data_IF_871036919736
#
_entry.id   IF_871036919736
#
_cell.length_a   1.000
_cell.length_b   1.000
_cell.length_c   1.000
_cell.angle_alpha   90.00
_cell.angle_beta   90.00
_cell.angle_gamma   90.00
#
_symmetry.space_group_name_H-M   'P 1'
#
loop_
_entity.id
_entity.type
_entity.pdbx_description
1 polymer ?
#
# COMPACT_ATOMS: atom_id res chain seq x y z
N UNK A 1 7.01 -17.30 27.53
CA UNK A 1 8.32 -16.99 26.68
C UNK A 1 9.16 -15.73 27.10
N UNK A 2 10.47 -15.66 27.30
CA UNK A 2 11.21 -14.48 27.63
C UNK A 2 11.27 -13.35 26.72
N UNK A 3 11.39 -12.17 27.09
CA UNK A 3 12.24 -11.12 26.73
C UNK A 3 13.17 -11.29 25.36
N UNK A 4 13.58 -12.31 25.39
CA UNK A 4 14.26 -12.85 24.33
C UNK A 4 13.19 -12.66 22.86
N UNK A 5 12.56 -13.79 22.61
CA UNK A 5 11.51 -13.99 22.24
C UNK A 5 10.98 -12.79 21.29
N UNK A 6 10.80 -11.89 22.40
CA UNK A 6 10.15 -10.69 22.03
C UNK A 6 11.27 -10.10 21.16
N UNK A 7 12.19 -10.42 21.00
CA UNK A 7 13.43 -9.08 20.36
C UNK A 7 13.43 -9.65 18.91
N UNK A 8 13.62 -10.83 19.47
CA UNK A 8 14.06 -11.83 17.66
C UNK A 8 12.42 -11.36 17.11
N UNK A 9 11.08 -11.59 17.49
CA UNK A 9 9.40 -11.25 16.77
C UNK A 9 9.95 -10.24 16.83
N UNK A 10 10.24 -9.06 17.22
CA UNK A 10 10.16 -7.47 16.77
C UNK A 10 11.61 -7.46 15.84
N UNK A 11 12.62 -8.32 15.61
CA UNK A 11 13.40 -8.21 14.59
C UNK A 11 12.76 -8.31 13.05
N UNK A 12 12.17 -9.54 13.10
CA UNK A 12 11.71 -10.46 11.83
C UNK A 12 10.77 -9.05 11.14
N UNK A 13 9.83 -8.73 12.08
CA UNK A 13 8.78 -7.76 11.69
C UNK A 13 9.58 -6.21 11.37
N UNK A 14 10.52 -6.05 12.49
CA UNK A 14 11.47 -4.62 11.66
C UNK A 14 12.05 -4.67 10.20
N UNK A 15 12.93 -6.29 10.13
CA UNK A 15 13.32 -6.25 8.85
C UNK A 15 12.38 -6.96 7.65
N UNK A 16 11.17 -7.30 7.92
CA UNK A 16 9.87 -7.32 7.12
C UNK A 16 9.97 -5.55 6.09
N UNK A 17 8.95 -4.93 7.55
CA UNK A 17 8.84 -3.42 7.09
C UNK A 17 9.81 -2.54 6.49
N UNK A 18 11.31 -3.15 7.12
CA UNK A 18 12.44 -2.31 6.57
C UNK A 18 13.19 -2.96 5.18
N UNK A 19 13.04 -4.13 5.18
CA UNK A 19 13.26 -4.41 3.57
C UNK A 19 12.18 -4.03 2.52
N UNK A 20 10.64 -4.14 2.89
CA UNK A 20 10.15 -3.47 2.27
C UNK A 20 9.99 -1.74 2.24
N UNK A 21 10.55 -0.90 3.16
CA UNK A 21 11.30 0.16 3.11
C UNK A 21 12.08 0.66 1.88
N UNK A 22 13.19 -0.13 2.08
CA UNK A 22 14.70 0.00 1.70
C UNK A 22 14.37 -0.27 -0.21
N UNK A 23 13.72 -1.34 -0.50
CA UNK A 23 13.27 -1.07 -2.02
C UNK A 23 12.44 0.18 -2.28
N UNK A 24 12.09 0.94 -1.84
CA UNK A 24 10.88 2.31 -2.20
C UNK A 24 12.45 3.71 -2.07
N UNK A 25 13.42 3.40 -1.50
CA UNK A 25 14.35 4.58 -1.17
C UNK A 25 15.52 4.54 -2.66
N UNK A 26 14.85 4.30 -3.18
CA UNK A 26 15.88 5.06 -4.78
C UNK A 26 15.14 5.34 -5.89
N UNK A 27 14.80 6.39 -5.35
CA UNK A 27 14.88 7.39 -6.13
C UNK A 27 14.22 8.69 -5.21
N UNK A 28 15.69 9.81 -5.09
CA UNK A 28 15.57 11.03 -4.20
C UNK A 28 15.53 12.54 -5.05
N UNK A 29 14.30 12.45 -6.31
CA UNK A 29 14.44 13.55 -6.93
C UNK A 29 12.87 14.11 -7.38
N UNK A 30 12.13 14.65 -6.55
CA UNK A 30 11.10 15.21 -6.19
C UNK A 30 10.21 15.80 -5.13
N UNK A 31 10.63 16.58 -4.37
CA UNK A 31 9.73 17.21 -3.46
C UNK A 31 10.26 18.84 -3.75
N UNK A 32 9.39 19.92 -4.40
CA UNK A 32 9.75 20.86 -3.80
C UNK A 32 8.32 21.42 -3.00
N UNK A 33 8.78 22.88 -2.49
CA UNK A 33 8.63 23.31 -1.24
C UNK A 33 7.36 24.32 -1.11
N UNK A 34 6.50 23.69 -0.30
CA UNK A 34 5.04 24.95 -0.17
C UNK A 34 4.96 26.06 0.76
N UNK A 35 4.66 26.66 1.00
CA UNK A 35 4.59 27.92 1.93
C UNK A 35 3.76 27.99 2.73
N UNK A 36 4.18 28.32 3.66
CA UNK A 36 3.29 28.39 5.25
C UNK A 36 2.26 30.26 5.06
N UNK A 37 0.69 29.52 5.51
CA UNK A 37 0.50 30.58 6.15
C UNK A 37 -0.65 30.71 6.91
N UNK A 38 -0.41 31.38 8.04
CA UNK A 38 -0.80 31.56 9.57
C UNK A 38 -2.41 31.85 9.32
N UNK A 39 -2.60 31.35 10.44
CA UNK A 39 -4.52 31.39 11.32
C UNK A 39 -4.63 32.94 11.67
N UNK A 40 -5.78 33.48 11.69
CA UNK A 40 -6.37 33.00 13.36
C UNK A 40 -8.19 32.79 14.20
N UNK A 41 -8.66 32.80 14.97
CA UNK A 41 -9.63 32.51 15.77
C UNK A 41 -10.95 32.01 15.59
N UNK A 42 -11.42 31.17 16.30
CA UNK A 42 -12.17 30.69 17.58
C UNK A 42 -13.81 30.92 17.11
N UNK A 43 -14.40 29.67 17.71
CA UNK A 43 -15.96 29.42 18.17
C UNK A 43 -17.44 29.43 17.32
N UNK A 44 -18.65 29.14 17.97
CA UNK A 44 -18.65 27.84 18.82
C UNK A 44 -19.62 26.87 17.42
N UNK A 45 -19.29 26.10 16.97
CA UNK A 45 -20.10 25.17 16.04
C UNK A 45 -20.11 23.86 16.43
N UNK A 46 -19.23 23.40 17.32
CA UNK A 46 -19.16 21.69 17.76
C UNK A 46 -20.06 20.63 17.39
N UNK A 47 -21.50 21.20 16.32
CA UNK A 47 -22.35 19.91 15.94
C UNK A 47 -22.19 19.66 14.13
N UNK A 48 -22.09 21.01 13.85
CA UNK A 48 -21.85 20.61 12.07
C UNK A 48 -20.49 20.39 11.56
N UNK A 49 -19.61 20.54 12.43
CA UNK A 49 -18.32 20.02 11.76
C UNK A 49 -17.98 18.89 11.61
N UNK A 50 -18.60 17.56 12.50
CA UNK A 50 -18.35 16.40 12.43
C UNK A 50 -18.85 16.38 10.78
N UNK A 51 -19.79 16.93 10.25
CA UNK A 51 -20.71 16.08 9.08
C UNK A 51 -19.54 16.96 8.04
N UNK A 52 -19.27 17.96 7.72
CA UNK A 52 -18.43 19.33 7.05
C UNK A 52 -16.91 18.78 7.14
N UNK A 53 -16.27 17.99 8.15
CA UNK A 53 -14.95 17.27 7.91
C UNK A 53 -15.20 16.04 7.33
N UNK A 54 -16.10 15.20 7.30
CA UNK A 54 -16.30 14.09 6.95
C UNK A 54 -16.44 14.28 5.27
N UNK A 55 -17.54 15.33 4.60
CA UNK A 55 -17.55 15.79 3.89
C UNK A 55 -16.19 16.06 2.95
N UNK A 56 -15.39 16.84 3.82
CA UNK A 56 -13.93 17.77 3.46
C UNK A 56 -12.70 16.68 3.21
N UNK A 57 -13.03 15.65 3.88
CA UNK A 57 -12.32 14.41 4.04
C UNK A 57 -12.04 13.65 2.30
N UNK A 58 -13.49 14.18 1.71
CA UNK A 58 -13.76 12.87 0.70
C UNK A 58 -13.30 14.09 -0.16
N UNK A 59 -12.62 15.21 -0.45
CA UNK A 59 -12.31 16.03 -1.73
C UNK A 59 -11.24 16.88 -2.36
N UNK A 60 -10.42 16.51 -1.34
CA UNK A 60 -8.86 17.01 -1.60
C UNK A 60 -7.86 16.02 -0.87
N UNK A 61 -7.16 14.88 -2.15
CA UNK A 61 -6.25 14.18 -1.97
C UNK A 61 -5.60 13.69 -3.35
N UNK A 62 -4.35 13.91 -3.69
CA UNK A 62 -3.94 13.72 -4.72
C UNK A 62 -4.19 12.29 -5.31
N UNK A 63 -3.66 11.38 -3.74
CA UNK A 63 -3.46 10.01 -3.40
C UNK A 63 -4.68 8.97 -3.49
N UNK A 64 -6.02 9.62 -3.51
CA UNK A 64 -7.71 9.21 -3.03
C UNK A 64 -7.79 8.86 -4.83
N UNK A 65 -6.83 9.39 -5.76
CA UNK A 65 -7.30 9.30 -6.77
C UNK A 65 -6.73 7.72 -8.10
N UNK A 66 -5.63 7.39 -6.69
CA UNK A 66 -4.82 5.90 -7.13
C UNK A 66 -5.82 4.55 -8.00
N UNK A 67 -7.42 4.45 -7.88
CA UNK A 67 -7.97 3.78 -8.01
C UNK A 67 -9.17 4.03 -8.17
N UNK A 68 -9.23 5.07 -9.44
CA UNK A 68 -10.70 5.26 -9.23
C UNK A 68 -10.99 4.55 -10.45
N UNK A 69 -12.23 3.74 -9.93
CA UNK A 69 -13.27 3.09 -10.82
C UNK A 69 -13.26 2.92 -12.42
N UNK A 70 -13.12 4.72 -12.98
CA UNK A 70 -12.91 5.19 -13.57
C UNK A 70 -11.28 4.93 -14.46
N UNK A 71 -10.71 5.02 -13.74
CA UNK A 71 -8.82 4.81 -14.58
C UNK A 71 -9.02 3.44 -14.91
N UNK A 72 -9.56 2.52 -14.00
CA UNK A 72 -9.27 0.98 -14.75
C UNK A 72 -10.53 0.66 -15.94
N UNK A 73 -11.62 1.37 -15.86
CA UNK A 73 -12.60 1.22 -16.86
C UNK A 73 -12.06 1.78 -17.99
N UNK A 74 -11.09 2.73 -17.95
CA UNK A 74 -10.70 3.21 -19.29
C UNK A 74 -9.29 2.78 -20.13
N UNK A 75 -9.15 2.47 -18.98
CA UNK A 75 -7.98 1.24 -19.66
C UNK A 75 -8.55 0.38 -19.99
N UNK A 76 -9.38 -0.32 -19.79
CA UNK A 76 -10.12 -1.76 -20.58
C UNK A 76 -11.46 -0.99 -21.96
N UNK A 77 -11.70 0.31 -22.17
CA UNK A 77 -11.93 0.62 -23.22
C UNK A 77 -11.04 0.82 -24.12
N UNK A 78 -10.29 1.64 -23.71
CA UNK A 78 -9.06 1.46 -24.92
C UNK A 78 -8.14 0.43 -24.83
N UNK A 79 -8.19 -0.65 -24.57
CA UNK A 79 -7.92 -2.34 -24.94
C UNK A 79 -9.10 -2.64 -25.49
N UNK A 80 -10.10 -2.30 -26.00
CA UNK A 80 -11.30 -2.92 -26.64
C UNK A 80 -11.08 -1.93 -27.88
N UNK A 81 -10.55 -1.35 -28.35
CA UNK A 81 -10.05 -0.70 -29.94
C UNK A 81 -9.71 -1.64 -30.62
N UNK A 82 -10.07 -1.61 -31.82
CA UNK A 82 -9.01 -2.16 -33.07
C UNK A 82 -7.50 -1.78 -33.13
N UNK A 83 -7.61 -0.69 -33.37
CA UNK A 83 -6.44 0.04 -33.09
C UNK A 83 -5.03 -0.42 -31.76
N UNK A 84 -5.94 -1.17 -30.95
CA UNK A 84 -5.08 -1.34 -29.78
C UNK A 84 -4.42 -3.29 -29.78
N UNK A 85 -5.09 -3.45 -30.95
CA UNK A 85 -4.90 -5.55 -30.84
C UNK A 85 -3.77 -5.88 -30.76
N UNK A 86 -2.40 -4.92 -31.35
CA UNK A 86 -1.30 -5.38 -31.33
C UNK A 86 -0.93 -5.51 -29.72
N UNK A 87 -1.16 -4.56 -28.96
CA UNK A 87 -0.63 -4.32 -27.58
C UNK A 87 -2.19 -5.58 -26.76
N UNK A 88 -3.04 -5.70 -26.77
CA UNK A 88 -3.83 -7.04 -26.93
C UNK A 88 -3.26 -8.75 -27.03
N UNK A 89 -2.74 -8.50 -28.32
CA UNK A 89 -1.67 -9.67 -28.34
C UNK A 89 -0.54 -9.70 -27.68
N UNK A 90 0.24 -8.95 -27.88
CA UNK A 90 1.42 -8.69 -26.70
C UNK A 90 1.16 -9.33 -25.31
N UNK A 91 0.29 -8.64 -25.16
CA UNK A 91 -0.16 -8.57 -23.33
C UNK A 91 -0.64 -10.76 -23.11
N UNK A 92 -1.83 -10.79 -24.19
CA UNK A 92 -1.47 -11.87 -24.34
C UNK A 92 -0.48 -13.15 -24.36
N UNK A 93 0.07 -12.26 -25.39
CA UNK A 93 1.67 -13.92 -26.07
C UNK A 93 2.37 -13.62 -24.84
N UNK A 94 3.01 -12.53 -23.60
CA UNK A 94 3.51 -12.47 -22.61
C UNK A 94 2.86 -13.19 -21.15
N UNK A 95 1.82 -13.86 -21.39
CA UNK A 95 0.79 -14.28 -19.61
C UNK A 95 1.05 -15.68 -20.32
N UNK A 96 1.12 -16.56 -21.71
CA UNK A 96 0.95 -17.54 -21.92
C UNK A 96 2.53 -18.10 -22.05
N UNK A 97 3.65 -17.37 -22.49
CA UNK A 97 4.67 -17.20 -22.57
C UNK A 97 5.48 -17.99 -21.15
N UNK A 98 5.07 -16.67 -19.99
CA UNK A 98 5.43 -16.48 -18.79
C UNK A 98 4.71 -17.77 -17.77
N UNK A 99 3.56 -18.24 -18.37
CA UNK A 99 3.09 -19.07 -17.25
C UNK A 99 3.53 -20.91 -17.76
N UNK A 100 4.47 -20.80 -19.18
CA UNK A 100 5.26 -21.79 -19.88
C UNK A 100 6.61 -22.30 -18.57
N UNK A 101 7.22 -21.13 -18.25
CA UNK A 101 8.34 -21.06 -17.90
C UNK A 101 8.79 -21.66 -16.64
N UNK A 102 9.64 -22.36 -15.65
CA UNK A 102 9.57 -22.79 -14.74
C UNK A 102 9.23 -21.54 -13.67
N UNK A 103 8.95 -21.71 -12.70
CA UNK A 103 8.70 -20.55 -11.22
C UNK A 103 9.94 -20.42 -11.20
N UNK A 104 10.71 -19.25 -10.83
CA UNK A 104 11.76 -18.36 -10.62
C UNK A 104 11.28 -16.77 -9.91
N UNK A 105 10.93 -16.78 -8.74
CA UNK A 105 11.18 -14.85 -8.44
C UNK A 105 11.83 -14.32 -8.72
N UNK A 106 13.15 -14.46 -9.09
CA UNK A 106 14.00 -13.00 -9.22
C UNK A 106 13.73 -13.12 -11.01
N UNK A 107 13.62 -14.23 -12.01
CA UNK A 107 13.78 -14.11 -13.03
C UNK A 107 12.18 -13.47 -13.35
N UNK A 108 11.05 -14.21 -12.65
CA UNK A 108 9.73 -13.75 -13.05
C UNK A 108 9.68 -12.44 -13.08
N UNK A 109 10.18 -11.70 -11.28
CA UNK A 109 10.05 -10.65 -11.57
C UNK A 109 10.80 -9.22 -12.45
N UNK A 110 11.57 -10.41 -12.69
CA UNK A 110 12.38 -9.37 -14.00
C UNK A 110 11.69 -8.98 -14.73
N UNK A 111 10.88 -10.11 -15.17
CA UNK A 111 10.70 -10.06 -16.74
C UNK A 111 8.82 -9.48 -16.72
N UNK A 112 8.39 -9.48 -15.77
CA UNK A 112 6.97 -8.79 -15.49
C UNK A 112 7.29 -7.19 -15.73
N UNK A 113 8.58 -6.59 -14.59
CA UNK A 113 8.84 -5.07 -15.02
C UNK A 113 9.38 -4.83 -15.78
N UNK A 114 10.02 -5.44 -17.38
CA UNK A 114 10.77 -5.24 -18.16
C UNK A 114 9.49 -5.31 -19.13
N UNK A 115 8.81 -6.10 -18.90
CA UNK A 115 7.55 -6.28 -19.98
C UNK A 115 6.82 -4.74 -19.60
N UNK A 116 6.17 -4.43 -18.61
CA UNK A 116 5.39 -3.08 -18.16
C UNK A 116 6.56 -2.06 -18.81
N UNK A 117 7.69 -1.92 -18.03
CA UNK A 117 8.24 -0.53 -19.19
C UNK A 117 8.49 -0.66 -20.24
N UNK A 118 8.33 -1.43 -21.09
CA UNK A 118 8.77 -1.79 -22.66
C UNK A 118 7.08 -1.21 -22.70
N UNK A 119 6.28 -1.46 -22.03
CA UNK A 119 4.85 -1.55 -22.59
C UNK A 119 4.34 0.18 -22.59
N UNK A 120 5.21 0.79 -21.30
CA UNK A 120 4.32 1.67 -20.83
C UNK A 120 5.10 2.57 -21.95
N UNK A 121 6.17 2.38 -22.27
CA UNK A 121 7.26 3.44 -23.42
C UNK A 121 6.51 2.96 -24.49
N UNK A 122 6.00 1.88 -25.34
CA UNK A 122 5.17 1.86 -26.90
C UNK A 122 3.57 2.60 -26.28
N UNK A 123 3.27 2.62 -25.05
CA UNK A 123 1.86 3.61 -24.71
C UNK A 123 2.54 4.97 -25.29
N UNK A 124 3.44 5.30 -24.65
CA UNK A 124 3.37 6.78 -24.94
C UNK A 124 3.97 7.15 -26.65
N UNK A 125 4.58 6.09 -27.14
CA UNK A 125 4.65 6.00 -28.39
C UNK A 125 3.47 6.14 -29.64
N UNK A 126 2.67 5.21 -28.63
CA UNK A 126 1.22 4.90 -29.74
C UNK A 126 0.38 6.28 -30.09
N UNK A 127 -0.71 6.32 -31.73
CA UNK A 127 -1.60 7.31 -31.47
C UNK A 127 -2.30 7.52 -31.15
N UNK A 128 -3.28 6.29 -30.02
CA UNK A 128 -3.78 6.15 -29.22
C UNK A 128 -4.09 7.21 -28.07
N UNK A 129 -2.56 7.43 -27.58
CA UNK A 129 -2.49 7.80 -26.37
C UNK A 129 -1.67 9.32 -26.48
N UNK A 130 -1.93 9.61 -28.03
CA UNK A 130 -1.80 11.07 -28.46
C UNK A 130 -2.31 12.08 -27.65
N UNK A 131 -1.46 13.16 -27.03
CA UNK A 131 -1.87 14.33 -26.51
C UNK A 131 -2.69 13.76 -25.00
N UNK A 132 -2.29 12.59 -24.72
CA UNK A 132 -2.67 12.02 -23.27
C UNK A 132 -1.70 12.95 -22.04
N UNK A 133 -2.49 13.42 -21.25
CA UNK A 133 -1.39 13.62 -19.81
C UNK A 133 -0.81 13.07 -19.82
N UNK A 134 0.90 13.02 -18.60
CA UNK A 134 1.56 12.47 -17.95
C UNK A 134 0.72 11.40 -16.67
N UNK A 135 -0.34 12.06 -16.82
CA UNK A 135 -1.16 10.74 -15.53
C UNK A 135 -2.27 10.05 -16.11
N UNK A 136 -2.59 10.39 -17.02
CA UNK A 136 -3.43 9.38 -18.06
C UNK A 136 -2.77 8.32 -18.50
N UNK A 137 -1.32 8.38 -19.10
CA UNK A 137 -0.47 7.48 -19.10
C UNK A 137 0.26 6.94 -17.89
N UNK A 138 0.73 6.89 -16.81
CA UNK A 138 0.45 6.71 -15.33
C UNK A 138 -0.49 5.45 -15.00
N UNK A 139 -1.69 6.47 -15.11
CA UNK A 139 -2.91 5.26 -14.94
C UNK A 139 -3.06 4.02 -15.90
N UNK A 140 -2.48 4.51 -17.48
CA UNK A 140 -2.70 3.04 -18.39
C UNK A 140 -1.76 2.46 -17.80
N UNK A 141 -0.48 2.36 -17.56
CA UNK A 141 0.94 1.69 -16.86
C UNK A 141 -0.07 1.14 -15.40
N UNK A 142 -0.66 1.69 -14.71
CA UNK A 142 -1.41 0.85 -14.16
C UNK A 142 -2.21 -0.35 -14.11
N UNK A 143 -3.20 0.34 -15.13
CA UNK A 143 -3.82 -0.06 -15.65
C UNK A 143 -3.27 -1.73 -15.98
N UNK A 144 -2.60 -1.67 -16.70
CA UNK A 144 -1.65 -2.96 -17.47
C UNK A 144 -1.31 -3.52 -16.22
N UNK A 145 -0.70 -3.34 -15.35
CA UNK A 145 -0.04 -3.90 -14.18
C UNK A 145 -1.12 -4.31 -13.70
N UNK A 146 -2.25 -3.85 -13.17
CA UNK A 146 -3.44 -4.40 -12.11
C UNK A 146 -4.10 -5.61 -13.43
N UNK A 147 -4.26 -5.37 -14.97
CA UNK A 147 -4.30 -6.58 -15.68
C UNK A 147 -3.77 -8.02 -15.85
N UNK A 148 -2.23 -7.40 -15.94
CA UNK A 148 -1.33 -8.67 -15.65
C UNK A 148 -1.16 -9.58 -14.31
N UNK A 149 -0.84 -8.34 -13.06
CA UNK A 149 -0.24 -9.55 -12.24
C UNK A 149 -2.16 -9.63 -11.78
N UNK A 150 -2.90 -9.73 -12.33
CA UNK A 150 -4.33 -10.72 -11.71
C UNK A 150 -4.18 -11.87 -12.46
N UNK A 151 -3.81 -11.94 -13.73
CA UNK A 151 -3.68 -13.09 -14.46
C UNK A 151 -2.62 -13.87 -14.26
N UNK A 152 -1.37 -13.44 -13.29
CA UNK A 152 -0.38 -13.89 -13.11
C UNK A 152 -0.27 -14.19 -11.45
N UNK A 153 -1.42 -13.74 -10.83
CA UNK A 153 -1.51 -14.12 -9.21
C UNK A 153 -1.18 -15.62 -8.89
N UNK A 154 -1.87 -16.55 -9.42
CA UNK A 154 -1.68 -18.20 -8.98
C UNK A 154 -0.31 -18.62 -8.79
N UNK A 155 0.35 -18.12 -9.88
CA UNK A 155 1.49 -18.31 -10.83
C UNK A 155 2.77 -17.49 -9.74
N UNK A 156 2.84 -16.27 -9.45
CA UNK A 156 3.89 -15.56 -8.67
C UNK A 156 3.72 -15.33 -7.42
N UNK A 157 2.16 -15.24 -7.07
CA UNK A 157 1.79 -15.41 -5.19
C UNK A 157 1.68 -17.02 -4.79
N UNK A 158 2.41 -16.08 -3.39
CA UNK A 158 3.16 -17.66 -2.43
C UNK A 158 3.75 -18.98 -3.25
N UNK A 159 4.50 -18.82 -4.58
CA UNK A 159 4.47 -19.56 -5.38
C UNK A 159 5.86 -20.57 -4.96
N UNK A 160 6.61 -20.12 -3.90
CA UNK A 160 7.67 -20.60 -3.15
C UNK A 160 7.35 -21.49 -2.30
N UNK A 161 7.73 -23.06 -1.85
CA UNK A 161 7.15 -23.01 -1.00
C UNK A 161 7.52 -23.34 0.29
N UNK A 162 8.97 -22.93 0.75
CA UNK A 162 9.54 -22.11 1.84
C UNK A 162 8.80 -21.24 2.30
N UNK A 163 8.80 -19.95 0.92
CA UNK A 163 7.96 -19.25 1.80
C UNK A 163 6.24 -18.87 2.10
N UNK A 164 5.43 -20.03 2.07
CA UNK A 164 4.61 -20.36 2.80
C UNK A 164 4.67 -21.31 4.42
N UNK A 165 6.33 -22.08 4.02
CA UNK A 165 6.33 -22.30 5.47
C UNK A 165 6.53 -20.88 6.69
N UNK A 166 7.18 -20.04 6.21
CA UNK A 166 8.01 -18.66 6.56
C UNK A 166 6.54 -17.88 7.23
N UNK A 167 5.50 -17.72 6.19
CA UNK A 167 4.57 -17.31 6.80
C UNK A 167 3.66 -17.72 7.73
N UNK A 168 3.35 -19.25 7.70
CA UNK A 168 2.72 -19.83 9.18
C UNK A 168 3.67 -19.94 9.81
N UNK A 169 4.90 -19.62 9.91
CA UNK A 169 5.93 -19.62 11.15
C UNK A 169 5.30 -17.89 12.09
N UNK A 170 5.55 -17.21 11.44
CA UNK A 170 5.17 -16.05 11.19
C UNK A 170 3.53 -15.38 11.57
N UNK A 171 2.51 -15.61 11.23
CA UNK A 171 1.08 -16.24 11.82
C UNK A 171 0.94 -16.71 13.28
N UNK A 172 1.86 -17.99 13.39
CA UNK A 172 1.94 -18.28 15.00
C UNK A 172 1.91 -17.42 15.68
N UNK A 173 3.56 -16.78 15.24
CA UNK A 173 4.02 -16.07 15.88
C UNK A 173 2.97 -14.78 16.56
N UNK A 174 2.46 -14.53 15.10
CA UNK A 174 2.19 -12.78 15.13
C UNK A 174 0.34 -13.31 16.56
N UNK A 175 0.02 -14.47 16.01
CA UNK A 175 -1.42 -15.19 16.76
C UNK A 175 -0.82 -15.46 18.45
N UNK A 176 0.12 -15.43 18.81
CA UNK A 176 0.82 -15.53 20.29
C UNK A 176 0.93 -14.12 21.05
N UNK A 177 1.65 -13.38 19.94
CA UNK A 177 1.72 -11.83 20.42
C UNK A 177 0.58 -11.48 20.71
N UNK A 178 -0.26 -11.67 19.75
CA UNK A 178 -1.54 -10.48 19.36
C UNK A 178 -2.06 -10.66 21.01
N UNK A 179 -2.06 -11.77 21.38
CA UNK A 179 -3.06 -12.29 23.08
C UNK A 179 -2.74 -10.70 24.03
N UNK A 180 -1.24 -10.79 24.52
CA UNK A 180 -0.64 -10.32 25.70
C UNK A 180 0.08 -9.12 24.59
N UNK A 181 0.25 -8.65 23.61
CA UNK A 181 1.11 -6.89 23.46
C UNK A 181 0.19 -6.05 24.03
N UNK A 182 0.82 -4.79 24.79
CA UNK A 182 0.19 -3.54 24.98
C UNK A 182 0.60 -2.51 24.53
N UNK A 183 0.16 -1.38 24.13
CA UNK A 183 0.89 -0.23 23.66
C UNK A 183 1.99 0.07 24.07
N UNK A 184 2.29 -0.01 25.18
CA UNK A 184 2.87 0.74 26.44
C UNK A 184 4.30 -0.48 26.34
N UNK A 185 4.01 -1.92 25.63
CA UNK A 185 5.25 -2.72 25.59
C UNK A 185 6.06 -1.94 24.14
N UNK A 186 5.31 -1.31 23.23
CA UNK A 186 6.17 -0.51 22.30
C UNK A 186 6.45 0.87 21.97
N UNK A 187 6.47 1.29 23.32
CA UNK A 187 6.90 2.82 24.01
C UNK A 187 5.57 4.06 23.05
N UNK A 188 4.59 3.51 23.03
CA UNK A 188 3.02 3.97 22.93
C UNK A 188 2.43 4.74 24.35
N UNK A 189 2.96 6.04 24.32
CA UNK A 189 2.36 6.99 24.99
C UNK A 189 1.16 7.12 25.20
N UNK A 190 0.69 7.22 26.17
CA UNK A 190 -0.53 6.96 26.43
C UNK A 190 -1.40 8.49 25.54
N UNK A 191 -1.19 9.68 25.09
CA UNK A 191 -1.86 10.54 24.04
C UNK A 191 -1.93 10.16 23.07
N UNK A 192 -1.29 8.95 22.64
CA UNK A 192 -1.58 8.53 21.00
C UNK A 192 -2.11 7.13 20.94
N UNK A 193 -3.03 6.67 22.38
CA UNK A 193 -3.84 5.55 22.30
C UNK A 193 -5.16 5.97 21.87
N UNK A 194 -5.71 5.47 20.92
CA UNK A 194 -7.26 5.83 20.21
C UNK A 194 -7.81 4.49 19.45
N UNK A 195 -8.44 3.55 20.06
CA UNK A 195 -8.37 2.39 19.50
C UNK A 195 -9.51 2.09 18.27
N UNK A 196 -10.01 3.61 18.27
CA UNK A 196 -10.90 3.22 17.08
C UNK A 196 -10.45 3.83 16.27
N UNK A 197 -9.59 4.63 15.98
CA UNK A 197 -8.87 4.87 14.28
C UNK A 197 -7.40 4.07 14.36
N UNK A 198 -7.43 3.22 15.40
CA UNK A 198 -6.24 2.08 15.10
C UNK A 198 -7.42 0.89 14.75
N UNK A 199 -8.32 0.79 14.85
CA UNK A 199 -9.29 0.00 14.40
C UNK A 199 -9.70 0.22 12.73
N UNK A 200 -9.81 1.52 12.55
CA UNK A 200 -9.48 2.07 10.87
C UNK A 200 -8.63 1.83 10.31
N UNK A 201 -7.41 1.98 10.84
CA UNK A 201 -6.14 1.63 10.49
C UNK A 201 -6.06 -0.33 9.85
N UNK A 202 -6.28 -0.92 11.15
CA UNK A 202 -6.32 -2.20 10.72
C UNK A 202 -7.35 -2.96 10.00
N UNK A 203 -8.53 -2.22 9.70
CA UNK A 203 -9.54 -2.27 8.45
C UNK A 203 -9.13 -2.36 7.31
N UNK A 204 -8.09 -0.76 6.57
CA UNK A 204 -7.76 -0.51 5.87
C UNK A 204 -6.84 -2.07 5.11
N UNK A 205 -5.65 -2.24 6.44
CA UNK A 205 -4.64 -3.30 6.16
C UNK A 205 -5.30 -4.40 5.61
N UNK A 206 -6.01 -4.90 6.39
CA UNK A 206 -7.15 -6.04 5.93
C UNK A 206 -7.75 -6.13 4.73
N UNK A 207 -7.85 -4.77 3.94
CA UNK A 207 -7.90 -5.53 2.74
C UNK A 207 -7.59 -5.39 1.03
N UNK A 208 -5.44 -5.73 2.28
CA UNK A 208 -4.75 -6.24 1.37
C UNK A 208 -5.01 -7.55 0.71
N UNK A 209 -5.89 -8.34 1.39
CA UNK A 209 -5.93 -9.75 0.40
C UNK A 209 -7.27 -9.46 -0.55
N UNK A 210 -7.93 -8.77 -0.68
CA UNK A 210 -9.20 -8.41 -1.37
C UNK A 210 -8.15 -8.10 -2.97
N UNK A 211 -6.97 -7.10 -3.10
CA UNK A 211 -6.33 -7.10 -4.08
C UNK A 211 -5.01 -7.96 -4.61
N UNK A 212 -5.08 -8.00 -5.81
CA UNK A 212 -4.25 -8.91 -6.68
C UNK A 212 -2.52 -8.25 -7.47
N UNK A 213 -3.02 -6.62 -7.71
CA UNK A 213 -2.45 -5.78 -8.26
C UNK A 213 -1.74 -4.99 -7.06
N UNK A 214 -0.13 -5.15 -7.12
CA UNK A 214 0.84 -4.96 -6.56
C UNK A 214 0.45 -3.44 -5.83
N UNK A 215 0.35 -2.24 -6.58
CA UNK A 215 -0.53 -0.82 -6.76
C UNK A 215 -1.93 -1.14 -5.63
N UNK A 216 -2.82 -1.82 -6.42
CA UNK A 216 -3.65 -1.67 -5.09
C UNK A 216 -3.38 -2.72 -3.55
N UNK A 217 -2.42 -3.24 -3.40
CA UNK A 217 -2.17 -3.93 -2.41
C UNK A 217 -1.38 -2.92 -1.73
N UNK A 218 -0.47 -1.71 -2.33
CA UNK A 218 0.27 -0.73 -1.56
C UNK A 218 -0.78 0.28 -1.17
N UNK A 219 -1.79 0.61 -1.92
CA UNK A 219 -2.76 1.53 -1.92
C UNK A 219 -3.49 1.54 -0.38
N UNK A 220 -3.68 -0.03 0.45
CA UNK A 220 -4.00 -0.42 1.52
C UNK A 220 -2.99 0.27 2.50
N UNK A 221 -2.44 -0.03 2.78
CA UNK A 221 -1.12 0.31 3.29
C UNK A 221 -0.73 1.87 3.66
N UNK A 222 -1.09 2.26 2.46
CA UNK A 222 -0.63 3.80 2.12
C UNK A 222 -2.16 4.18 3.29
N UNK A 223 -3.36 3.68 2.99
CA UNK A 223 -4.40 4.12 3.61
C UNK A 223 -4.33 4.08 5.23
N UNK A 224 -3.74 2.57 5.67
CA UNK A 224 -3.57 2.59 7.01
C UNK A 224 -2.53 3.31 7.54
N UNK A 225 -1.20 3.92 6.79
CA UNK A 225 -0.48 4.75 7.37
C UNK A 225 -0.95 6.40 7.69
N UNK A 226 -1.96 6.57 6.24
CA UNK A 226 -2.56 8.09 6.21
C UNK A 226 -3.65 8.07 8.12
N UNK A 227 -4.34 6.88 7.84
CA UNK A 227 -5.00 6.83 9.31
C UNK A 227 -4.24 6.99 10.68
N UNK A 228 -3.47 6.25 10.46
CA UNK A 228 -2.42 6.43 11.60
C UNK A 228 -1.79 8.12 11.85
N UNK A 229 -1.66 8.54 10.75
CA UNK A 229 -0.56 9.47 10.68
C UNK A 229 -2.11 10.93 11.51
N UNK A 230 -2.70 10.64 10.71
CA UNK A 230 -4.12 11.45 11.47
C UNK A 230 -4.69 11.60 12.38
N UNK A 231 -4.27 10.28 13.59
CA UNK A 231 -4.38 9.92 14.51
C UNK A 231 -3.60 10.57 15.26
N UNK A 232 -2.16 10.56 15.04
CA UNK A 232 -1.06 11.30 15.91
C UNK A 232 -1.26 12.59 16.00
N UNK A 233 -1.72 13.20 14.77
CA UNK A 233 -1.56 14.58 14.42
C UNK A 233 -2.55 15.43 15.12
N UNK A 234 -3.60 14.77 15.49
CA UNK A 234 -4.79 15.23 16.27
C UNK A 234 -4.67 15.25 17.78
N UNK A 235 -3.80 13.93 17.70
CA UNK A 235 -3.48 13.57 19.29
C UNK A 235 -2.85 14.88 19.98
N UNK A 236 -1.52 15.02 18.81
CA UNK A 236 -0.52 16.19 19.51
C UNK A 236 -1.28 17.27 19.46
N UNK A 237 -2.08 17.97 18.80
CA UNK A 237 -2.87 18.76 18.33
C UNK A 237 -3.71 19.54 20.08
N UNK A 238 -4.18 17.94 20.42
CA UNK A 238 -4.90 18.06 21.67
C UNK A 238 -4.00 18.19 22.86
N UNK A 239 -2.84 17.52 22.66
CA UNK A 239 -1.74 17.49 24.13
C UNK A 239 -1.42 18.88 23.90
N UNK A 240 -1.29 19.79 22.63
CA UNK A 240 -0.20 20.39 22.66
C UNK A 240 1.21 20.26 22.58
N UNK A 241 1.42 19.09 21.67
CA UNK A 241 3.08 18.64 21.66
C UNK A 241 3.07 19.10 20.39
N UNK A 242 4.48 18.18 20.20
CA UNK A 242 5.50 18.71 18.99
C UNK A 242 4.78 17.74 17.68
N UNK A 243 4.74 18.14 16.27
CA UNK A 243 4.00 17.30 15.48
C UNK A 243 4.91 15.88 15.03
N UNK A 244 4.31 14.80 15.64
CA UNK A 244 4.84 13.36 15.60
C UNK A 244 5.72 13.16 14.72
N UNK A 245 6.51 12.04 14.99
CA UNK A 245 7.43 11.75 14.15
C UNK A 245 8.14 10.43 13.59
N UNK A 246 8.74 9.76 13.03
CA UNK A 246 9.20 8.17 13.08
C UNK A 246 8.92 7.53 14.32
N UNK A 247 9.55 8.04 15.43
CA UNK A 247 9.59 7.63 16.97
C UNK A 247 7.68 7.57 17.05
N UNK A 248 7.37 8.13 17.40
CA UNK A 248 5.72 7.94 17.65
C UNK A 248 4.90 7.35 16.28
N UNK A 249 5.22 7.21 15.20
CA UNK A 249 4.45 6.55 14.14
C UNK A 249 5.07 5.17 13.92
N UNK A 250 6.31 4.25 13.90
CA UNK A 250 6.72 3.16 13.98
C UNK A 250 6.40 2.32 14.94
N UNK A 251 5.89 2.89 16.43
CA UNK A 251 5.48 1.85 17.48
C UNK A 251 3.82 1.26 17.35
N UNK A 252 3.34 2.92 16.53
CA UNK A 252 1.63 2.35 16.37
C UNK A 252 1.40 1.67 14.97
N UNK A 253 2.29 1.66 14.08
CA UNK A 253 2.10 0.79 12.46
C UNK A 253 2.71 -0.41 13.30
N UNK A 254 3.63 -0.73 13.98
CA UNK A 254 3.79 -2.38 14.55
C UNK A 254 2.79 -2.78 15.42
N UNK A 255 1.81 -1.90 15.94
CA UNK A 255 1.10 -2.16 17.26
C UNK A 255 -0.45 -2.76 16.49
N UNK A 256 -0.46 -1.89 14.95
CA UNK A 256 -1.58 -2.07 14.18
C UNK A 256 -1.72 -3.20 13.46
N UNK A 257 -0.39 -3.70 12.93
CA UNK A 257 -0.38 -4.96 12.20
C UNK A 257 -0.11 -6.22 13.00
N UNK A 258 0.31 -6.03 14.36
CA UNK A 258 0.14 -7.05 15.29
C UNK A 258 -1.24 -7.63 15.37
N UNK A 259 -2.19 -6.48 15.39
CA UNK A 259 -3.42 -6.72 15.82
C UNK A 259 -4.65 -7.11 14.80
N UNK A 260 -4.01 -7.14 13.41
CA UNK A 260 -4.63 -7.40 12.25
C UNK A 260 -4.43 -8.60 12.58
N UNK A 261 -5.75 -9.83 12.62
CA UNK A 261 -6.67 -10.86 12.68
C UNK A 261 -6.02 -11.97 11.78
N UNK A 262 -5.90 -11.21 10.18
CA UNK A 262 -5.94 -11.78 8.82
C UNK A 262 -4.57 -11.74 8.21
N UNK A 263 -3.49 -11.41 8.92
CA UNK A 263 -2.03 -10.79 8.35
C UNK A 263 -1.76 -12.52 7.81
N UNK A 264 -2.21 -13.62 7.78
CA UNK A 264 -2.09 -14.78 7.01
C UNK A 264 -1.59 -14.80 5.63
N UNK A 265 -2.09 -14.28 4.87
CA UNK A 265 -1.69 -13.95 3.56
C UNK A 265 -1.30 -12.84 3.11
N UNK A 266 -0.87 -11.51 3.58
CA UNK A 266 -0.22 -10.82 3.47
C UNK A 266 1.13 -10.72 3.51
N UNK A 267 2.20 -11.39 3.97
CA UNK A 267 3.36 -11.48 3.92
C UNK A 267 3.77 -11.94 2.78
N UNK A 268 3.21 -12.52 1.58
CA UNK A 268 3.67 -12.23 0.33
C UNK A 268 3.47 -11.06 -0.79
N UNK A 269 3.51 -9.99 0.07
CA UNK A 269 3.99 -8.64 -0.73
C UNK A 269 4.56 -8.45 -1.44
N UNK A 270 5.35 -8.71 -1.57
CA UNK A 270 6.86 -8.42 -2.65
C UNK A 270 7.68 -9.70 -3.49
N UNK A 271 6.46 -10.70 -3.48
CA UNK A 271 6.87 -11.62 -4.78
C UNK A 271 6.41 -11.11 -6.02
#
# INVERSE_FOLDING_TARGET
>A
MGLAGFRTVLTDILLFLSLSASKFVSDPTSVSPIPRLVHPLASPRKLRLNKFLQRRMENADPFASSTAPLTWHDFLERMRQPSAADFVKAIKSFIVSFSNNAPDPERDSAAVQEFLANMEMAFRAHPLWAGCSEEELESAGEGLEKYVMTKLYTRVFASVPDDSKLDEQLFEKIGLVQQFIRPEQLDIKTTFQNETSWLLAQKELQKINMYKAPRDKLVCILNCCKVINNLLLNASIASNEDPPGADEFLPVLIYVTLKVRSLHDCLNLFC
#
